data_IF_893301740562
#
_entry.id   IF_893301740562
#
_cell.length_a   1.000
_cell.length_b   1.000
_cell.length_c   1.000
_cell.angle_alpha   90.00
_cell.angle_beta   90.00
_cell.angle_gamma   90.00
#
_symmetry.space_group_name_H-M   'P 1'
#
loop_
_entity.id
_entity.type
_entity.pdbx_description
1 polymer ?
#
# COMPACT_ATOMS: atom_id res chain seq x y z
N UNK A 1 27.00 2.93 -14.14
CA UNK A 1 25.45 2.98 -13.98
C UNK A 1 25.07 4.18 -12.83
N UNK A 2 24.19 4.93 -13.44
CA UNK A 2 23.68 6.12 -12.34
C UNK A 2 23.60 5.94 -10.58
N UNK A 3 24.09 6.36 -10.10
CA UNK A 3 23.87 5.82 -8.51
C UNK A 3 22.82 6.04 -8.27
N UNK A 4 21.89 5.05 -8.13
CA UNK A 4 20.40 5.14 -7.67
C UNK A 4 20.53 5.07 -6.24
N UNK A 5 19.90 6.50 -5.69
CA UNK A 5 19.74 6.82 -3.88
C UNK A 5 19.09 5.81 -3.21
N UNK A 6 19.45 5.38 -2.40
CA UNK A 6 19.51 4.57 -0.92
C UNK A 6 17.54 4.73 -0.68
N UNK A 7 16.91 5.69 -0.75
CA UNK A 7 15.70 5.80 -0.83
C UNK A 7 14.69 5.30 -1.96
N UNK A 8 14.99 5.43 -3.01
CA UNK A 8 14.53 4.65 -4.11
C UNK A 8 14.58 3.36 -4.38
N UNK A 9 15.86 2.98 -3.70
CA UNK A 9 16.06 1.23 -3.86
C UNK A 9 14.89 0.60 -3.04
N UNK A 10 14.67 1.70 -1.43
CA UNK A 10 13.79 0.68 -0.59
C UNK A 10 12.18 1.15 -1.49
N UNK A 11 12.14 1.78 -2.02
CA UNK A 11 10.59 1.95 -2.81
C UNK A 11 10.79 1.00 -3.57
N UNK A 12 11.63 0.53 -4.57
CA UNK A 12 11.88 -0.65 -5.58
C UNK A 12 11.44 -1.92 -4.69
N UNK A 13 12.19 -2.15 -3.80
CA UNK A 13 12.15 -2.87 -2.78
C UNK A 13 10.70 -3.30 -2.10
N UNK A 14 9.97 -2.24 -1.89
CA UNK A 14 9.20 -2.42 -1.15
C UNK A 14 7.78 -2.32 -2.30
N UNK A 15 8.03 -2.36 -3.08
CA UNK A 15 6.85 -2.40 -4.30
C UNK A 15 6.76 -4.16 -5.07
N UNK A 16 8.28 -4.64 -5.13
CA UNK A 16 8.78 -6.02 -5.32
C UNK A 16 7.65 -7.01 -3.99
N UNK A 17 8.39 -6.60 -3.28
CA UNK A 17 7.29 -7.24 -1.91
C UNK A 17 5.94 -7.23 -1.55
N UNK A 18 5.35 -5.98 -2.02
CA UNK A 18 3.80 -5.63 -2.82
C UNK A 18 2.95 -7.04 -3.54
N UNK A 19 3.91 -6.48 -4.52
CA UNK A 19 3.36 -7.38 -5.77
C UNK A 19 3.72 -9.11 -5.54
N UNK A 20 4.84 -9.37 -4.68
CA UNK A 20 4.76 -10.78 -4.54
C UNK A 20 3.64 -11.21 -3.65
N UNK A 21 3.12 -10.74 -2.58
CA UNK A 21 2.28 -10.45 -1.21
C UNK A 21 1.03 -10.72 -2.44
N UNK A 22 0.44 -9.57 -3.13
CA UNK A 22 -0.56 -9.70 -3.88
C UNK A 22 -0.68 -10.95 -4.80
N UNK A 23 0.39 -10.88 -5.27
CA UNK A 23 0.01 -12.55 -6.52
C UNK A 23 -0.15 -13.68 -5.63
N UNK A 24 0.62 -13.81 -4.03
CA UNK A 24 0.36 -14.64 -3.31
C UNK A 24 -0.80 -15.20 -2.76
N UNK A 25 -1.44 -13.73 -2.46
CA UNK A 25 -3.04 -14.06 -2.17
C UNK A 25 -3.90 -14.29 -3.81
N UNK A 26 -3.67 -13.77 -4.66
CA UNK A 26 -4.14 -14.29 -5.68
C UNK A 26 -4.15 -15.84 -5.98
N UNK A 27 -3.00 -16.58 -5.56
CA UNK A 27 -2.75 -17.96 -5.88
C UNK A 27 -3.14 -18.75 -4.50
N UNK A 28 -2.94 -18.36 -3.95
CA UNK A 28 -3.73 -18.92 -2.30
C UNK A 28 -4.93 -18.46 -1.53
N UNK A 29 -5.64 -17.60 -2.45
CA UNK A 29 -7.27 -17.46 -2.15
C UNK A 29 -7.93 -17.24 -2.87
N UNK A 30 -8.11 -18.39 -4.39
CA UNK A 30 -8.72 -18.59 -5.15
C UNK A 30 -9.69 -18.63 -5.21
N UNK A 31 -10.39 -18.93 -3.90
CA UNK A 31 -11.81 -18.92 -4.15
C UNK A 31 -12.68 -17.99 -2.89
N UNK A 32 -12.25 -16.94 -2.55
CA UNK A 32 -12.59 -15.97 -1.51
C UNK A 32 -13.42 -14.60 -2.60
N UNK A 33 -14.37 -15.08 -3.13
CA UNK A 33 -15.48 -14.04 -3.94
C UNK A 33 -15.52 -13.00 -3.52
N UNK A 34 -15.63 -12.63 -2.07
CA UNK A 34 -15.79 -11.48 -1.44
C UNK A 34 -14.59 -10.35 -1.51
N UNK A 35 -13.35 -11.09 -1.75
CA UNK A 35 -12.36 -9.98 -2.00
C UNK A 35 -11.82 -10.21 -3.00
N UNK A 36 -12.20 -10.74 -4.29
CA UNK A 36 -12.08 -10.24 -5.84
C UNK A 36 -12.58 -8.74 -5.77
N UNK A 37 -13.08 -8.00 -6.15
CA UNK A 37 -13.36 -6.56 -6.20
C UNK A 37 -12.03 -5.40 -5.06
N UNK A 38 -11.41 -6.17 -4.13
CA UNK A 38 -10.37 -5.65 -3.93
C UNK A 38 -9.11 -5.59 -4.16
N UNK A 39 -8.82 -7.25 -4.60
CA UNK A 39 -7.79 -7.49 -5.56
C UNK A 39 -7.23 -7.18 -7.08
N UNK A 40 -8.36 -6.99 -7.55
CA UNK A 40 -8.00 -6.87 -8.96
C UNK A 40 -7.48 -4.93 -9.24
N UNK A 41 -8.03 -3.97 -7.87
CA UNK A 41 -7.70 -2.43 -7.89
C UNK A 41 -6.23 -2.56 -7.34
N UNK A 42 -5.94 -3.43 -6.34
CA UNK A 42 -4.56 -3.31 -5.59
C UNK A 42 -3.29 -3.80 -6.65
N UNK A 43 -4.35 -5.36 -7.46
CA UNK A 43 -2.44 -6.09 -8.30
C UNK A 43 -2.86 -4.72 -9.84
N UNK A 44 -3.40 -3.81 -9.86
CA UNK A 44 -3.86 -2.78 -11.17
C UNK A 44 -2.74 -1.75 -10.38
N UNK A 45 -2.91 -1.11 -9.49
CA UNK A 45 -2.43 0.02 -8.98
C UNK A 45 -0.64 -0.53 -8.70
N UNK A 46 -0.10 -1.76 -7.71
CA UNK A 46 1.05 -1.96 -7.81
C UNK A 46 1.74 -2.42 -8.95
N UNK A 47 1.01 -2.99 -10.02
CA UNK A 47 1.72 -3.70 -11.45
C UNK A 47 2.38 -1.85 -12.40
N UNK A 48 1.24 -1.13 -12.00
CA UNK A 48 1.17 0.16 -13.32
C UNK A 48 2.29 0.83 -12.40
N UNK A 49 2.54 0.87 -11.02
CA UNK A 49 3.17 1.46 -10.20
C UNK A 49 4.47 1.22 -10.43
N UNK A 50 4.75 -0.12 -10.23
CA UNK A 50 5.89 -0.59 -11.01
C UNK A 50 6.81 -0.50 -12.21
N UNK A 51 5.60 -0.38 -13.15
CA UNK A 51 5.83 0.08 -14.48
C UNK A 51 6.32 1.51 -14.77
N UNK A 52 5.30 2.53 -14.08
CA UNK A 52 5.68 3.51 -14.46
C UNK A 52 7.20 4.28 -13.21
N UNK A 53 7.50 3.55 -12.72
CA UNK A 53 8.61 3.89 -11.69
C UNK A 53 9.69 3.03 -12.75
N UNK A 54 9.55 2.51 -13.28
CA UNK A 54 10.75 2.27 -14.05
C UNK A 54 10.70 3.22 -15.62
N UNK A 55 9.83 3.47 -16.14
CA UNK A 55 9.93 4.66 -16.64
C UNK A 55 9.93 6.07 -16.55
N UNK A 56 10.34 6.10 -14.73
CA UNK A 56 10.43 7.59 -14.17
C UNK A 56 9.55 8.28 -14.77
N UNK A 57 8.42 7.98 -14.80
CA UNK A 57 7.35 8.75 -15.16
C UNK A 57 6.32 10.01 -13.54
N UNK A 58 6.08 10.91 -13.58
CA UNK A 58 5.34 11.64 -12.69
C UNK A 58 4.51 11.34 -11.70
N UNK A 59 3.86 10.13 -13.06
CA UNK A 59 2.45 9.37 -12.46
C UNK A 59 2.71 8.17 -11.69
N UNK A 60 4.20 8.06 -11.80
CA UNK A 60 4.28 6.38 -10.88
C UNK A 60 4.04 7.02 -9.44
N UNK A 61 4.99 8.30 -9.34
CA UNK A 61 4.95 8.74 -7.87
C UNK A 61 2.94 8.93 -7.03
N UNK A 62 2.66 9.46 -8.19
CA UNK A 62 1.25 10.02 -7.49
C UNK A 62 0.56 8.25 -7.20
N UNK A 63 0.74 7.32 -8.15
CA UNK A 63 0.16 5.99 -7.69
C UNK A 63 0.64 5.36 -6.75
N UNK A 64 1.75 5.14 -6.72
CA UNK A 64 2.51 4.82 -5.60
C UNK A 64 2.21 6.01 -4.24
N UNK A 65 1.81 6.90 -4.27
CA UNK A 65 1.31 7.05 -3.23
C UNK A 65 -0.05 7.49 -2.48
N UNK A 66 -0.91 7.33 -3.77
CA UNK A 66 -2.51 6.47 -3.30
C UNK A 66 -2.48 5.29 -2.79
N UNK A 67 -1.27 4.18 -3.39
CA UNK A 67 -1.41 2.89 -3.09
C UNK A 67 -1.02 2.56 -1.43
N UNK A 68 -0.20 3.71 -1.18
CA UNK A 68 0.46 3.40 0.33
C UNK A 68 0.04 4.19 1.31
N UNK A 69 -1.20 5.46 0.80
CA UNK A 69 -2.03 6.22 1.73
C UNK A 69 -3.04 5.12 2.21
N UNK A 70 -3.67 4.25 0.76
CA UNK A 70 -5.11 3.28 0.97
C UNK A 70 -4.04 1.82 2.08
N UNK A 71 -3.11 1.22 1.80
CA UNK A 71 -2.41 0.60 2.87
C UNK A 71 -2.22 1.09 4.10
N UNK A 72 -1.95 2.24 4.37
CA UNK A 72 -1.48 2.65 5.62
C UNK A 72 -2.51 2.99 6.52
N UNK A 73 -3.80 2.92 6.33
CA UNK A 73 -4.98 3.38 7.12
C UNK A 73 -6.05 2.51 6.86
N UNK A 74 -6.09 1.89 7.92
CA UNK A 74 -7.41 0.68 7.65
C UNK A 74 -8.52 0.68 8.89
N UNK A 75 -9.71 0.73 8.77
CA UNK A 75 -11.00 1.16 9.36
C UNK A 75 -11.78 0.12 9.72
N UNK A 76 -13.02 -0.17 10.81
CA UNK A 76 -14.04 -1.09 10.74
C UNK A 76 -14.89 -0.36 11.82
N UNK A 77 -16.22 0.51 11.50
CA UNK A 77 -16.86 0.97 12.29
C UNK A 77 -18.51 -0.02 12.24
N UNK A 78 -18.35 -1.63 12.27
CA UNK A 78 -19.49 -2.24 11.85
C UNK A 78 -20.19 -1.90 10.76
N UNK A 79 -20.80 -0.95 10.20
CA UNK A 79 -21.95 -0.95 8.85
C UNK A 79 -20.53 -0.49 7.70
N UNK A 80 -19.06 0.37 8.36
CA UNK A 80 -18.65 0.72 6.96
C UNK A 80 -17.17 -0.13 8.07
N UNK A 81 -16.33 -0.96 6.83
CA UNK A 81 -15.02 -1.44 7.09
C UNK A 81 -14.29 -0.99 5.53
N UNK A 82 -12.96 -0.45 5.93
CA UNK A 82 -12.00 -0.38 4.84
C UNK A 82 -10.43 -1.66 5.24
N UNK A 83 -10.00 -1.86 4.83
CA UNK A 83 -8.89 -3.15 5.19
C UNK A 83 -8.38 -3.88 3.61
N UNK A 84 -6.86 -3.61 3.55
CA UNK A 84 -6.76 -4.23 2.64
C UNK A 84 -5.89 -5.23 3.01
N UNK A 85 -5.97 -6.83 2.88
CA UNK A 85 -4.99 -7.63 3.47
C UNK A 85 -3.33 -7.71 3.04
N UNK A 86 -3.08 -6.19 2.15
CA UNK A 86 -1.92 -6.44 1.82
C UNK A 86 -1.18 -5.64 1.98
N UNK A 87 -1.46 -5.24 3.36
CA UNK A 87 -0.67 -4.56 4.72
C UNK A 87 0.51 -5.53 5.32
N UNK A 88 1.51 -5.36 6.04
CA UNK A 88 2.45 -5.67 6.47
C UNK A 88 2.23 -6.01 7.67
N UNK A 89 1.36 -5.31 8.28
CA UNK A 89 0.21 -5.95 9.91
C UNK A 89 1.08 -5.57 11.26
N UNK A 90 2.17 -4.46 11.03
CA UNK A 90 2.89 -3.98 11.71
C UNK A 90 1.82 -2.62 12.20
N UNK A 91 0.63 -3.07 13.30
CA UNK A 91 -0.47 -1.82 13.27
C UNK A 91 0.18 -1.34 14.61
N UNK A 92 -0.77 -0.27 14.47
CA UNK A 92 -0.99 0.59 16.02
C UNK A 92 -2.30 0.90 15.77
N UNK A 93 -3.17 0.25 16.73
CA UNK A 93 -4.41 0.32 16.58
C UNK A 93 -5.11 1.27 17.26
N UNK A 94 -6.26 2.67 17.12
CA UNK A 94 -6.80 3.12 18.07
C UNK A 94 -8.33 2.49 18.29
N UNK A 95 -8.41 1.95 19.24
CA UNK A 95 -10.00 2.00 19.04
C UNK A 95 -10.77 2.74 19.82
N UNK A 96 -12.02 2.97 19.53
CA UNK A 96 -13.32 4.30 19.67
C UNK A 96 -14.29 3.56 19.64
N UNK A 97 -14.77 3.34 21.31
CA UNK A 97 -15.64 2.95 22.00
C UNK A 97 -16.55 4.32 22.38
N UNK A 98 -17.99 4.32 21.49
CA UNK A 98 -19.30 5.08 22.40
C UNK A 98 -20.18 3.81 23.01
N UNK A 99 -20.65 3.72 23.71
CA UNK A 99 -21.29 3.21 24.88
C UNK A 99 -21.84 1.77 24.04
N UNK A 100 -22.67 1.68 22.88
CA UNK A 100 -23.30 1.04 22.38
C UNK A 100 -22.36 0.17 20.76
N UNK A 101 -21.47 1.15 20.37
CA UNK A 101 -20.59 0.75 19.64
C UNK A 101 -19.24 0.76 19.86
N UNK A 102 -18.34 0.26 19.06
CA UNK A 102 -17.04 -0.03 19.14
C UNK A 102 -16.30 -0.30 17.42
N UNK A 103 -15.68 0.63 17.45
CA UNK A 103 -14.67 0.91 15.97
C UNK A 103 -13.42 0.92 16.00
N UNK A 104 -12.44 0.70 15.30
CA UNK A 104 -11.17 0.72 15.08
C UNK A 104 -10.27 1.66 14.20
N UNK A 105 -9.31 2.49 14.40
CA UNK A 105 -8.80 2.90 13.33
C UNK A 105 -7.10 2.42 13.07
N UNK A 106 -6.34 1.63 12.17
CA UNK A 106 -5.30 0.56 12.43
C UNK A 106 -4.14 1.76 11.50
N UNK A 107 -3.63 1.90 11.65
CA UNK A 107 -2.09 2.47 10.87
C UNK A 107 -0.86 1.38 10.58
N UNK A 108 -0.81 0.81 9.55
CA UNK A 108 0.18 0.32 9.13
C UNK A 108 1.58 0.99 9.54
N UNK A 109 2.34 0.72 10.09
CA UNK A 109 3.63 1.37 10.72
C UNK A 109 4.61 1.49 9.26
N UNK A 110 5.28 0.22 8.90
CA UNK A 110 6.20 -0.09 7.49
C UNK A 110 5.77 0.98 6.65
N UNK A 111 3.90 1.31 5.96
CA UNK A 111 3.32 2.03 5.22
C UNK A 111 3.89 2.97 5.91
N UNK A 112 3.55 4.05 6.70
CA UNK A 112 4.58 5.20 6.92
C UNK A 112 5.96 5.22 6.62
N UNK A 113 6.16 4.39 6.97
CA UNK A 113 7.94 4.31 6.91
C UNK A 113 8.15 4.85 5.50
N UNK A 114 7.64 3.43 4.50
CA UNK A 114 7.62 3.89 3.12
C UNK A 114 7.02 5.12 2.70
N UNK A 115 5.66 5.88 3.26
CA UNK A 115 5.19 7.13 2.79
C UNK A 115 6.12 8.39 2.89
N UNK A 116 7.26 8.23 3.85
CA UNK A 116 7.99 9.25 4.32
C UNK A 116 9.02 9.16 3.50
N UNK A 117 9.47 7.87 2.72
CA UNK A 117 10.74 8.05 1.78
C UNK A 117 10.31 8.01 0.68
N UNK A 118 8.60 7.80 0.08
CA UNK A 118 8.63 8.85 -1.23
C UNK A 118 7.95 9.98 -1.38
N UNK A 119 7.72 10.35 0.04
CA UNK A 119 7.61 12.13 0.38
C UNK A 119 9.23 12.95 0.21
N UNK A 120 10.09 12.18 0.43
CA UNK A 120 11.65 12.37 0.44
C UNK A 120 12.12 12.04 -0.75
N UNK A 121 11.91 11.13 -1.83
CA UNK A 121 12.16 10.95 -3.32
C UNK A 121 11.73 11.98 -3.97
N UNK A 122 10.47 12.75 -3.86
CA UNK A 122 9.28 13.22 -4.67
C UNK A 122 10.48 13.72 -5.71
N UNK A 123 11.52 15.06 -5.25
CA UNK A 123 12.40 15.45 -6.55
C UNK A 123 12.96 15.05 -7.25
N UNK A 124 13.27 13.96 -7.15
CA UNK A 124 14.65 12.78 -7.88
C UNK A 124 13.98 11.93 -8.27
N UNK A 125 12.73 11.44 -8.15
CA UNK A 125 11.01 10.49 -9.34
C UNK A 125 10.61 11.33 -10.30
N UNK A 126 10.76 13.05 -10.54
CA UNK A 126 9.94 13.46 -11.31
C UNK A 126 10.94 14.63 -11.83
N UNK A 127 12.30 14.74 -11.85
CA UNK A 127 13.32 15.13 -12.82
C UNK A 127 13.72 14.04 -14.15
#
# INVERSE_FOLDING_TARGET
MKNISAPLIGLTIYNAIQTIMVLAIIVLVPNNAAAIPWIVPGVMIVVLSNFFLFQKKTWAWILYLIWTLAVFVSFDFGSISWYLQYGLNFNLTLTLSTGTSAGYIGFDVISLVVLIFLLSSRKKLTS
#
